data_IF_192299583526
#
_entry.id   IF_192299583526
#
_cell.length_a   1.000
_cell.length_b   1.000
_cell.length_c   1.000
_cell.angle_alpha   90.00
_cell.angle_beta   90.00
_cell.angle_gamma   90.00
#
_symmetry.space_group_name_H-M   'P 1'
#
loop_
_entity.id
_entity.type
_entity.pdbx_description
1 polymer ?
#
# COMPACT_ATOMS: atom_id res chain seq x y z
N UNK A 1 -20.56 -53.03 30.19
CA UNK A 1 -20.21 -53.88 28.89
C UNK A 1 -18.83 -52.76 29.25
N UNK A 2 -17.37 -53.44 29.01
CA UNK A 2 -16.55 -54.24 28.14
C UNK A 2 -15.74 -53.38 27.87
N UNK A 3 -14.67 -53.28 28.58
CA UNK A 3 -13.06 -53.11 28.23
C UNK A 3 -12.85 -54.16 27.36
N UNK A 4 -12.02 -53.93 26.53
CA UNK A 4 -11.08 -55.05 25.69
C UNK A 4 -9.75 -54.30 25.27
N UNK A 5 -8.46 -54.26 25.83
CA UNK A 5 -7.17 -54.08 25.47
C UNK A 5 -6.93 -55.29 25.21
N UNK A 6 -5.87 -55.12 23.36
CA UNK A 6 -5.34 -56.23 23.35
C UNK A 6 -3.94 -56.18 22.56
N UNK A 7 -3.14 -57.09 23.01
CA UNK A 7 -1.40 -56.87 23.12
C UNK A 7 -1.07 -58.08 21.90
N UNK A 8 0.00 -57.10 21.07
CA UNK A 8 1.15 -57.86 20.73
C UNK A 8 1.30 -59.57 20.63
N UNK A 9 2.05 -59.95 19.91
CA UNK A 9 3.27 -59.81 19.23
C UNK A 9 3.75 -60.08 17.61
N UNK A 10 4.64 -59.98 17.08
CA UNK A 10 5.88 -60.11 16.86
C UNK A 10 6.59 -61.56 16.42
N UNK A 11 6.86 -61.25 15.16
CA UNK A 11 8.06 -62.14 14.79
C UNK A 11 8.17 -62.05 13.13
N UNK A 12 9.68 -61.57 13.02
CA UNK A 12 10.58 -61.71 11.42
C UNK A 12 11.65 -61.15 11.90
N UNK A 13 12.17 -62.62 11.70
CA UNK A 13 13.62 -63.05 11.96
C UNK A 13 14.65 -62.96 10.96
N UNK A 14 15.85 -62.65 11.00
CA UNK A 14 17.04 -63.14 10.11
C UNK A 14 17.76 -61.85 9.74
N UNK A 15 19.08 -61.59 9.44
CA UNK A 15 20.44 -62.59 10.29
C UNK A 15 21.28 -60.93 9.79
N UNK A 16 22.17 -61.33 10.59
CA UNK A 16 23.84 -60.59 10.53
C UNK A 16 24.48 -60.60 8.77
N UNK A 17 25.18 -59.87 8.21
CA UNK A 17 26.48 -59.73 8.45
C UNK A 17 26.87 -58.38 7.71
N UNK A 18 28.59 -58.11 8.11
CA UNK A 18 29.24 -56.97 7.55
C UNK A 18 29.89 -56.61 6.26
N UNK A 19 29.45 -55.29 5.37
CA UNK A 19 30.39 -55.44 4.69
C UNK A 19 31.38 -54.04 4.36
N UNK A 20 32.44 -54.48 4.73
CA UNK A 20 33.88 -53.61 4.65
C UNK A 20 34.20 -53.12 3.42
N UNK A 21 35.02 -52.11 2.95
CA UNK A 21 35.60 -51.61 1.77
C UNK A 21 34.73 -51.05 0.34
N UNK A 22 35.15 -50.60 -0.16
CA UNK A 22 36.09 -49.79 -0.57
C UNK A 22 36.17 -47.94 -0.74
N UNK A 23 37.39 -47.46 0.06
CA UNK A 23 37.66 -45.88 -1.11
C UNK A 23 37.83 -46.00 -2.24
N UNK A 24 36.82 -44.83 -2.97
CA UNK A 24 37.06 -44.48 -3.94
C UNK A 24 36.99 -42.88 -3.98
N UNK A 25 38.04 -41.66 -3.79
CA UNK A 25 38.11 -40.46 -3.72
C UNK A 25 37.08 -40.23 -5.31
N UNK A 26 36.55 -39.35 -4.93
CA UNK A 26 36.35 -37.94 -5.61
C UNK A 26 35.01 -36.94 -6.11
N UNK A 27 34.95 -36.32 -6.21
CA UNK A 27 35.84 -34.61 -6.16
C UNK A 27 35.01 -33.69 -4.84
N UNK A 28 36.07 -32.93 -4.08
CA UNK A 28 35.74 -31.70 -3.75
C UNK A 28 34.74 -31.13 -4.93
N UNK A 29 33.43 -31.03 -4.09
CA UNK A 29 32.61 -30.07 -5.06
C UNK A 29 32.83 -28.96 -4.52
N UNK A 30 33.28 -27.70 -5.62
CA UNK A 30 33.64 -26.45 -5.39
C UNK A 30 32.40 -25.85 -5.28
N UNK A 31 32.26 -25.40 -3.43
CA UNK A 31 30.95 -24.32 -3.01
C UNK A 31 30.62 -23.80 -4.26
N UNK A 32 29.36 -23.91 -4.67
CA UNK A 32 29.16 -22.84 -5.94
C UNK A 32 29.19 -21.49 -5.41
N UNK A 33 30.60 -20.55 -5.66
CA UNK A 33 30.17 -19.15 -5.40
C UNK A 33 28.96 -18.50 -5.06
N UNK A 34 29.07 -18.11 -3.74
CA UNK A 34 27.58 -17.09 -3.37
C UNK A 34 27.93 -16.34 -4.41
N UNK A 35 26.75 -16.09 -5.52
CA UNK A 35 26.93 -15.36 -6.30
C UNK A 35 26.33 -13.90 -5.69
N UNK A 36 27.42 -13.06 -5.50
CA UNK A 36 27.40 -11.79 -5.03
C UNK A 36 26.24 -11.48 -5.80
N UNK A 37 25.01 -11.14 -4.30
CA UNK A 37 24.00 -9.95 -5.14
C UNK A 37 24.87 -8.78 -4.63
N UNK A 38 25.76 -8.12 -4.11
CA UNK A 38 26.26 -7.46 -3.44
C UNK A 38 26.56 -5.74 -4.17
N UNK A 39 26.27 -5.86 -5.85
CA UNK A 39 26.60 -5.01 -6.73
C UNK A 39 25.84 -4.60 -7.72
N UNK A 40 24.85 -4.70 -7.90
CA UNK A 40 23.73 -4.43 -8.98
C UNK A 40 23.87 -2.39 -8.32
N UNK A 41 24.16 -1.61 -9.16
CA UNK A 41 24.10 -0.17 -9.26
C UNK A 41 22.74 -0.46 -8.85
N UNK A 42 22.34 0.45 -7.40
CA UNK A 42 20.34 0.66 -7.56
C UNK A 42 19.98 1.87 -8.14
N UNK A 43 19.22 1.02 -8.91
CA UNK A 43 18.62 1.87 -10.44
C UNK A 43 18.01 3.18 -10.10
N UNK A 44 18.31 4.40 -10.86
CA UNK A 44 18.10 5.62 -10.13
C UNK A 44 16.44 6.03 -10.08
N UNK A 45 16.64 6.20 -9.16
CA UNK A 45 14.88 6.34 -8.40
C UNK A 45 14.10 7.68 -9.37
N UNK A 46 12.96 7.37 -9.48
CA UNK A 46 12.61 8.47 -10.35
C UNK A 46 11.55 9.17 -9.47
N UNK A 47 10.83 10.37 -10.31
CA UNK A 47 9.99 11.33 -9.70
C UNK A 47 8.56 10.69 -10.26
N UNK A 48 7.93 10.40 -9.23
CA UNK A 48 6.29 10.17 -9.53
C UNK A 48 5.63 11.76 -8.98
N UNK A 49 4.58 12.24 -10.48
CA UNK A 49 3.96 13.08 -10.42
C UNK A 49 2.66 13.69 -10.75
N UNK A 50 1.88 13.47 -9.57
CA UNK A 50 0.41 14.17 -9.91
C UNK A 50 0.11 15.53 -9.62
N UNK A 51 -0.52 16.20 -10.65
CA UNK A 51 -1.09 17.36 -10.93
C UNK A 51 -2.22 17.13 -10.83
N UNK A 52 -2.81 18.74 -10.06
CA UNK A 52 -4.25 18.62 -10.31
C UNK A 52 -5.14 20.34 -9.74
N UNK A 53 -5.75 20.83 -10.18
CA UNK A 53 -6.33 22.34 -9.86
C UNK A 53 -7.56 22.62 -9.64
N UNK A 54 -7.11 23.38 -8.49
CA UNK A 54 -9.21 23.93 -8.17
C UNK A 54 -9.87 24.51 -9.37
N UNK A 55 -11.10 24.00 -9.54
CA UNK A 55 -12.28 24.16 -10.14
C UNK A 55 -12.36 23.30 -11.53
N UNK A 56 -11.17 22.77 -11.59
CA UNK A 56 -11.06 21.73 -12.96
C UNK A 56 -11.11 20.08 -12.71
N UNK A 57 -12.07 19.84 -13.20
CA UNK A 57 -11.96 17.92 -12.97
C UNK A 57 -10.75 17.02 -13.82
N UNK A 58 -9.80 18.24 -14.05
CA UNK A 58 -8.94 17.07 -14.66
C UNK A 58 -7.41 17.33 -14.13
N UNK A 59 -7.51 15.69 -13.84
CA UNK A 59 -6.24 15.21 -12.68
C UNK A 59 -5.32 14.67 -14.09
N UNK A 60 -3.82 15.17 -13.95
CA UNK A 60 -2.71 14.49 -14.55
C UNK A 60 -1.74 13.77 -13.60
N UNK A 61 -1.96 12.61 -14.15
CA UNK A 61 -1.51 10.90 -13.39
C UNK A 61 0.22 10.57 -13.82
N UNK A 62 1.18 10.96 -13.62
CA UNK A 62 2.68 11.12 -14.42
C UNK A 62 2.57 11.41 -15.55
N UNK A 63 1.82 11.77 -16.64
CA UNK A 63 1.74 12.40 -17.74
C UNK A 63 0.53 11.71 -18.66
N UNK A 64 -0.20 11.08 -17.57
CA UNK A 64 -1.75 10.51 -18.29
C UNK A 64 -2.75 11.57 -17.50
N UNK A 65 -3.62 11.73 -18.28
CA UNK A 65 -5.02 12.56 -18.36
C UNK A 65 -5.99 11.59 -17.83
N UNK A 66 -6.76 12.35 -16.53
CA UNK A 66 -7.52 11.09 -16.06
C UNK A 66 -8.73 12.44 -15.39
N UNK A 67 -9.89 11.90 -16.14
CA UNK A 67 -11.21 13.10 -15.27
C UNK A 67 -11.61 12.51 -13.86
N UNK A 68 -12.08 13.13 -12.82
CA UNK A 68 -12.25 12.93 -12.17
C UNK A 68 -14.08 13.82 -11.62
N UNK A 69 -14.45 12.71 -10.94
CA UNK A 69 -16.11 12.80 -10.63
C UNK A 69 -16.85 13.71 -10.61
N UNK A 70 -15.58 14.71 -9.67
CA UNK A 70 -16.02 16.23 -9.29
C UNK A 70 -14.51 17.06 -8.85
N UNK A 71 -14.56 18.22 -9.11
CA UNK A 71 -13.45 19.30 -9.20
C UNK A 71 -12.42 19.45 -7.75
N UNK A 72 -11.32 19.55 -7.38
CA UNK A 72 -10.73 19.64 -6.22
C UNK A 72 -11.59 21.30 -5.70
N UNK A 73 -11.95 21.43 -4.59
CA UNK A 73 -11.96 22.95 -4.16
C UNK A 73 -11.43 23.17 -2.80
N UNK A 74 -11.59 25.02 -3.03
CA UNK A 74 -10.78 25.66 -2.26
C UNK A 74 -12.08 26.24 -0.75
N UNK A 75 -11.95 25.55 0.61
CA UNK A 75 -13.26 25.76 0.96
C UNK A 75 -12.16 26.08 2.80
N UNK A 76 -12.44 26.59 3.49
CA UNK A 76 -12.30 27.60 4.69
C UNK A 76 -10.88 27.32 5.04
N UNK A 77 -10.02 27.96 4.15
CA UNK A 77 -8.85 28.00 3.89
C UNK A 77 -7.77 27.00 3.71
N UNK A 78 -8.43 25.86 3.06
CA UNK A 78 -8.02 24.54 2.81
C UNK A 78 -8.01 24.38 1.11
N UNK A 79 -7.52 23.15 0.51
CA UNK A 79 -7.70 22.99 -0.34
C UNK A 79 -8.52 21.18 -0.02
N UNK A 80 -9.66 20.91 -0.30
CA UNK A 80 -10.37 19.73 -0.44
C UNK A 80 -10.29 18.96 -2.08
N UNK A 81 -9.95 17.58 -1.80
CA UNK A 81 -9.99 16.82 -2.89
C UNK A 81 -11.00 15.65 -2.59
N UNK A 82 -11.76 14.63 -3.76
CA UNK A 82 -12.27 13.84 -3.73
C UNK A 82 -11.70 12.54 -3.17
N UNK A 83 -11.74 11.89 -2.84
CA UNK A 83 -11.21 10.70 -2.42
C UNK A 83 -10.82 10.00 -3.14
N UNK A 84 -11.78 9.84 -4.03
CA UNK A 84 -11.06 8.88 -5.28
C UNK A 84 -10.12 9.34 -6.16
N UNK A 85 -10.28 10.47 -6.41
CA UNK A 85 -9.41 11.26 -7.29
C UNK A 85 -7.89 11.28 -6.81
N UNK A 86 -7.83 11.26 -5.55
CA UNK A 86 -6.63 11.21 -4.33
C UNK A 86 -5.99 9.56 -4.80
N UNK A 87 -6.69 8.81 -4.63
CA UNK A 87 -6.10 7.80 -4.43
C UNK A 87 -6.31 6.83 -5.99
N UNK A 88 -7.00 7.68 -6.53
CA UNK A 88 -5.90 7.18 -8.23
C UNK A 88 -4.53 7.83 -8.53
N UNK A 89 -4.48 9.04 -8.25
CA UNK A 89 -2.81 9.61 -8.15
C UNK A 89 -2.17 9.40 -7.34
N UNK A 90 -2.41 8.53 -6.04
CA UNK A 90 -1.55 7.52 -5.70
C UNK A 90 -1.10 6.37 -5.74
N UNK A 91 -1.82 5.40 -7.09
CA UNK A 91 -2.01 4.48 -7.50
C UNK A 91 -2.76 3.11 -6.14
N UNK A 92 -3.63 4.15 -5.30
CA UNK A 92 -4.12 3.80 -4.36
C UNK A 92 -5.42 3.03 -4.60
N UNK A 93 -5.89 1.94 -4.08
CA UNK A 93 -7.24 1.41 -4.37
C UNK A 93 -8.60 2.15 -3.25
N UNK A 94 -9.92 2.49 -3.42
CA UNK A 94 -10.87 3.10 -2.54
C UNK A 94 -12.18 2.27 -2.94
N UNK A 95 -12.85 2.11 -1.78
CA UNK A 95 -13.59 1.57 -1.66
C UNK A 95 -14.94 1.97 -0.36
N UNK A 96 -16.26 1.94 -0.57
CA UNK A 96 -17.14 2.27 0.23
C UNK A 96 -17.49 1.22 1.71
N UNK A 97 -17.42 1.98 2.26
CA UNK A 97 -17.89 0.64 3.33
C UNK A 97 -19.51 1.28 3.71
N UNK A 98 -20.26 0.36 3.22
CA UNK A 98 -21.41 0.94 3.66
C UNK A 98 -21.71 0.37 5.39
N UNK A 99 -21.62 -0.62 5.78
CA UNK A 99 -21.21 -0.88 7.27
C UNK A 99 -21.34 -0.08 8.42
N UNK A 100 -19.69 0.60 8.16
CA UNK A 100 -19.06 1.44 8.61
C UNK A 100 -19.40 2.92 8.22
N UNK A 101 -20.14 3.57 7.28
CA UNK A 101 -20.20 4.61 6.37
C UNK A 101 -18.75 5.45 6.64
N UNK A 102 -17.70 4.27 5.88
CA UNK A 102 -16.18 5.30 5.62
C UNK A 102 -16.42 4.59 4.32
N UNK A 103 -15.26 5.83 3.47
CA UNK A 103 -14.67 5.39 2.31
C UNK A 103 -13.23 4.99 2.61
N UNK A 104 -12.86 3.82 2.49
CA UNK A 104 -11.57 2.83 2.73
C UNK A 104 -10.79 3.26 2.11
N UNK A 105 -9.21 3.16 1.57
CA UNK A 105 -8.94 3.63 0.80
C UNK A 105 -7.34 2.93 1.20
N UNK A 106 -6.70 2.39 0.15
CA UNK A 106 -5.52 1.39 0.04
C UNK A 106 -4.75 1.86 -0.49
N UNK A 107 -3.52 2.14 0.43
CA UNK A 107 -2.34 2.72 -0.12
C UNK A 107 -0.85 2.20 -0.05
N UNK A 108 -0.62 1.24 -0.87
CA UNK A 108 0.46 -0.08 -0.60
C UNK A 108 0.40 -0.53 1.07
N UNK A 109 1.19 -0.41 1.85
CA UNK A 109 0.56 -1.47 3.56
C UNK A 109 -0.68 -0.41 4.05
N UNK A 110 -0.79 0.83 4.19
CA UNK A 110 -1.30 1.62 4.59
C UNK A 110 -2.87 1.70 4.60
N UNK A 111 -3.58 1.51 5.36
CA UNK A 111 -5.76 1.40 5.56
C UNK A 111 -6.12 2.45 5.79
N UNK A 112 -6.52 3.34 4.85
CA UNK A 112 -7.23 4.77 5.86
C UNK A 112 -8.38 5.24 5.81
N UNK A 113 -9.61 5.50 7.19
CA UNK A 113 -10.68 5.09 6.85
C UNK A 113 -11.38 6.72 6.63
N UNK A 114 -11.80 7.33 6.03
CA UNK A 114 -12.34 7.95 6.09
C UNK A 114 -13.98 8.43 6.25
N UNK A 115 -14.64 9.09 7.06
CA UNK A 115 -15.98 9.25 7.35
C UNK A 115 -16.52 10.81 7.52
N UNK A 116 -17.46 10.69 6.78
CA UNK A 116 -17.98 12.19 6.72
C UNK A 116 -18.57 12.94 8.46
N UNK A 117 -18.31 14.11 8.09
CA UNK A 117 -18.59 15.22 9.00
C UNK A 117 -17.38 14.72 10.27
N UNK A 118 -16.39 14.05 10.18
CA UNK A 118 -15.38 14.11 11.30
C UNK A 118 -13.99 14.74 11.13
N UNK A 119 -13.54 15.48 12.00
CA UNK A 119 -11.98 15.87 11.93
C UNK A 119 -11.06 14.85 12.54
N UNK A 120 -11.48 13.54 12.25
CA UNK A 120 -10.28 12.10 12.41
C UNK A 120 -10.76 11.14 11.37
N UNK A 121 -9.42 10.50 11.12
CA UNK A 121 -9.48 9.17 10.37
C UNK A 121 -9.01 7.99 10.84
N UNK A 122 -9.28 7.05 10.70
CA UNK A 122 -8.49 5.51 11.22
C UNK A 122 -7.47 5.37 10.00
N UNK A 123 -6.22 5.12 10.77
CA UNK A 123 -4.66 4.74 9.44
C UNK A 123 -4.73 3.62 10.71
N UNK A 124 -4.27 2.75 9.62
CA UNK A 124 -3.98 1.56 10.19
C UNK A 124 -4.49 1.00 11.59
N UNK A 125 -5.65 1.48 11.81
CA UNK A 125 -6.73 1.35 12.85
C UNK A 125 -6.29 2.19 14.54
N UNK A 126 -4.92 3.30 13.92
CA UNK A 126 -5.14 4.59 14.85
C UNK A 126 -5.87 5.43 14.25
N UNK A 127 -6.33 6.43 15.44
CA UNK A 127 -7.09 7.79 14.78
C UNK A 127 -6.00 8.67 14.72
N UNK A 128 -6.20 9.21 13.82
CA UNK A 128 -5.34 10.53 13.76
C UNK A 128 -6.03 11.75 13.57
N UNK A 129 -5.65 12.85 13.84
CA UNK A 129 -6.60 13.91 13.53
C UNK A 129 -6.14 14.53 12.50
N UNK A 130 -6.81 15.46 11.32
CA UNK A 130 -7.03 15.89 10.40
C UNK A 130 -7.05 16.94 10.19
N UNK A 131 -7.21 17.54 11.20
CA UNK A 131 -7.19 19.50 11.73
C UNK A 131 -8.60 20.10 11.21
N UNK A 132 -9.10 19.23 10.23
CA UNK A 132 -10.37 19.64 9.92
C UNK A 132 -11.83 18.55 9.67
N UNK A 133 -12.53 19.00 9.28
CA UNK A 133 -13.69 17.67 8.55
C UNK A 133 -13.90 17.30 7.06
N UNK A 134 -14.16 15.84 7.16
CA UNK A 134 -14.38 15.05 6.04
C UNK A 134 -15.75 15.63 5.61
N UNK A 135 -15.65 16.20 4.55
CA UNK A 135 -17.09 16.85 4.13
C UNK A 135 -17.54 15.66 2.87
N UNK A 136 -18.78 16.08 2.65
CA UNK A 136 -19.52 15.63 1.35
C UNK A 136 -19.97 16.85 0.63
N UNK A 137 -19.70 17.09 -0.73
CA UNK A 137 -19.38 17.63 -1.79
C UNK A 137 -20.92 17.62 -2.12
N UNK A 138 -21.87 19.23 -2.73
CA UNK A 138 -23.41 19.08 -3.49
C UNK A 138 -23.04 17.58 -4.22
N UNK A 139 -22.15 17.13 -4.99
CA UNK A 139 -22.73 15.98 -5.90
C UNK A 139 -22.32 14.56 -5.27
N UNK A 140 -22.47 14.27 -4.01
CA UNK A 140 -22.10 13.23 -3.12
C UNK A 140 -20.91 13.10 -2.98
N UNK A 141 -19.54 13.43 -2.94
CA UNK A 141 -19.07 12.79 -3.01
C UNK A 141 -18.04 13.15 -1.79
N UNK A 142 -17.05 12.32 -1.29
CA UNK A 142 -16.44 12.29 -0.20
C UNK A 142 -15.26 13.45 -0.34
N UNK A 143 -14.86 14.69 0.14
CA UNK A 143 -13.99 15.50 0.01
C UNK A 143 -12.96 15.38 1.42
N UNK A 144 -11.62 14.94 1.40
CA UNK A 144 -10.76 15.30 2.24
C UNK A 144 -9.79 16.76 2.22
N UNK A 145 -8.90 16.70 3.09
CA UNK A 145 -8.05 18.01 3.08
C UNK A 145 -6.58 17.03 2.60
N UNK A 146 -6.29 17.77 1.26
CA UNK A 146 -5.31 17.66 0.57
C UNK A 146 -3.96 17.22 0.95
N UNK A 147 -3.48 18.25 1.54
CA UNK A 147 -1.98 18.71 2.33
C UNK A 147 -1.94 17.25 3.22
N UNK A 148 -2.95 17.29 4.49
CA UNK A 148 -2.61 16.69 5.43
C UNK A 148 -2.68 14.72 4.79
N UNK A 149 -3.52 14.46 3.96
CA UNK A 149 -3.52 13.22 3.17
C UNK A 149 -1.55 13.20 2.67
N UNK A 150 -1.60 13.86 1.37
CA UNK A 150 -0.14 13.83 1.35
C UNK A 150 1.01 13.89 1.63
N UNK A 151 0.86 14.48 3.39
CA UNK A 151 1.87 14.29 4.23
C UNK A 151 1.60 13.07 5.20
N UNK A 152 0.63 12.36 5.42
CA UNK A 152 0.43 11.15 5.76
C UNK A 152 0.85 10.11 5.27
N UNK A 153 1.15 10.31 3.86
CA UNK A 153 1.09 9.08 2.56
C UNK A 153 2.89 9.50 2.50
N UNK A 154 3.68 10.57 2.19
CA UNK A 154 5.16 10.64 2.20
C UNK A 154 4.65 11.42 0.96
N UNK A 155 4.00 11.96 0.77
CA UNK A 155 4.19 13.12 -0.54
C UNK A 155 4.32 14.72 -0.49
N UNK A 156 5.66 15.08 -1.00
CA UNK A 156 5.78 16.55 -1.25
C UNK A 156 4.03 17.27 -1.64
N UNK A 157 4.18 18.43 -1.39
CA UNK A 157 2.47 19.19 -1.63
C UNK A 157 3.05 20.35 -2.22
N UNK A 158 3.20 21.07 -3.45
CA UNK A 158 4.11 22.13 -4.31
C UNK A 158 2.16 22.70 -4.13
N UNK A 159 1.80 24.22 -4.57
CA UNK A 159 1.06 24.51 -4.32
C UNK A 159 1.05 26.18 -4.75
N UNK A 160 0.63 26.44 -6.00
CA UNK A 160 0.94 27.65 -6.74
C UNK A 160 -0.48 28.43 -6.49
N UNK A 161 -0.39 29.75 -5.86
CA UNK A 161 -1.53 30.59 -5.57
C UNK A 161 -1.89 31.20 -6.81
N UNK A 162 -0.97 31.71 -7.82
CA UNK A 162 -1.08 32.35 -8.98
C UNK A 162 -2.42 32.15 -10.01
N UNK A 163 -2.00 30.20 -9.97
CA UNK A 163 -3.49 29.38 -10.93
C UNK A 163 -3.95 28.35 -10.11
N UNK A 164 -4.04 28.37 -9.13
CA UNK A 164 -4.45 26.81 -8.02
C UNK A 164 -4.12 26.10 -8.12
N UNK A 165 -2.63 25.52 -9.07
CA UNK A 165 -1.97 24.36 -9.40
C UNK A 165 -1.50 23.51 -8.27
N UNK A 166 -2.10 22.61 -7.68
CA UNK A 166 -1.34 21.70 -6.96
C UNK A 166 -0.66 20.42 -7.60
N UNK A 167 0.73 20.15 -7.15
CA UNK A 167 1.54 19.42 -7.66
C UNK A 167 2.03 18.75 -6.37
N UNK A 168 1.86 17.15 -6.73
CA UNK A 168 2.63 16.31 -5.75
C UNK A 168 3.07 15.74 -6.55
N UNK A 169 4.28 15.21 -5.51
CA UNK A 169 5.61 14.75 -5.70
C UNK A 169 6.38 13.49 -5.09
N UNK A 170 6.92 12.60 -5.68
CA UNK A 170 7.34 11.64 -4.82
C UNK A 170 8.29 10.69 -5.23
N UNK A 171 9.53 10.32 -4.18
CA UNK A 171 10.48 9.76 -5.15
C UNK A 171 9.31 7.76 -4.85
N UNK A 172 10.01 6.91 -6.14
CA UNK A 172 9.81 6.14 -6.35
C UNK A 172 10.63 4.90 -6.99
N UNK A 173 11.32 3.94 -6.02
CA UNK A 173 12.36 3.28 -6.75
C UNK A 173 11.61 3.02 -7.87
N UNK A 174 12.12 2.42 -9.14
CA UNK A 174 11.85 1.88 -10.02
C UNK A 174 11.43 0.30 -10.24
#
# INVERSE_FOLDING_TARGET
MKTKKLILPLLGLTLMMPALANADAMPNEPAAPASSAADMPAAPMSVYTVKLKVNSPMLNNNGRMVTMDTSPMFWKGMVYVPVRALAEGVGAKVAWDAMTGATVVWAGPDVMKFRVGRDAMDINDAKVSIGSKVVLNDDGRVMVPLRFIAEQLGWELDYSALDWSLTLTKMVNP
#
